data_IF_899194361062
#
_entry.id   IF_899194361062
#
_cell.length_a   1.000
_cell.length_b   1.000
_cell.length_c   1.000
_cell.angle_alpha   90.00
_cell.angle_beta   90.00
_cell.angle_gamma   90.00
#
_symmetry.space_group_name_H-M   'P 1'
#
loop_
_entity.id
_entity.type
_entity.pdbx_description
1 polymer ?
#
# COMPACT_ATOMS: atom_id res chain seq x y z
N UNK A 1 1.14 -18.24 30.93
CA UNK A 1 1.08 -17.41 29.95
C UNK A 1 2.76 -17.58 29.80
N UNK A 2 3.30 -17.34 28.60
CA UNK A 2 4.28 -17.68 27.83
C UNK A 2 4.46 -16.05 27.77
N UNK A 3 5.71 -15.52 28.33
CA UNK A 3 5.98 -14.00 28.90
C UNK A 3 7.24 -13.32 27.82
N UNK A 4 6.56 -13.67 26.18
CA UNK A 4 7.50 -13.45 25.39
C UNK A 4 7.27 -11.59 25.26
N UNK A 5 8.15 -10.94 25.23
CA UNK A 5 8.84 -9.25 25.47
C UNK A 5 9.01 -8.77 24.16
N UNK A 6 9.10 -8.21 23.46
CA UNK A 6 9.28 -7.73 22.23
C UNK A 6 10.90 -7.53 22.50
N UNK A 7 11.79 -7.33 21.10
CA UNK A 7 13.26 -6.85 21.36
C UNK A 7 13.67 -5.50 21.09
N UNK A 8 12.58 -4.69 20.89
CA UNK A 8 12.21 -3.16 21.27
C UNK A 8 10.72 -2.88 21.66
N UNK A 9 10.77 -1.87 22.00
CA UNK A 9 9.39 -1.00 22.29
C UNK A 9 8.95 -0.69 21.21
N UNK A 10 7.34 -0.44 20.64
CA UNK A 10 7.03 0.44 19.49
C UNK A 10 7.37 1.84 19.57
N UNK A 11 7.33 1.78 18.20
CA UNK A 11 8.10 3.70 18.31
C UNK A 11 6.16 4.43 18.08
N UNK A 12 5.85 5.67 18.40
CA UNK A 12 4.75 5.99 18.67
C UNK A 12 3.72 5.97 17.30
N UNK A 13 2.70 5.58 17.21
CA UNK A 13 1.36 5.18 16.32
C UNK A 13 1.97 3.82 15.66
N UNK A 14 3.47 3.18 15.92
CA UNK A 14 3.70 1.71 15.49
C UNK A 14 2.95 0.57 16.38
N UNK A 15 2.66 -0.57 15.79
CA UNK A 15 2.01 -1.65 16.53
C UNK A 15 3.14 -2.46 16.61
N UNK A 16 3.78 -3.54 17.78
CA UNK A 16 5.09 -4.17 18.04
C UNK A 16 3.74 -5.32 18.41
N UNK A 17 4.43 -6.62 17.12
CA UNK A 17 3.60 -7.72 18.13
C UNK A 17 4.11 -9.19 17.37
N UNK A 18 4.33 -10.58 17.60
CA UNK A 18 4.60 -11.72 17.66
C UNK A 18 3.60 -11.73 15.50
N UNK A 19 4.05 -12.39 14.89
CA UNK A 19 3.42 -12.72 13.37
C UNK A 19 2.97 -14.55 13.88
N UNK A 20 1.63 -14.75 13.54
CA UNK A 20 1.26 -16.02 13.63
C UNK A 20 0.48 -16.33 11.78
N UNK A 21 0.52 -17.27 11.11
CA UNK A 21 0.10 -17.43 9.87
C UNK A 21 0.33 -17.05 8.49
N UNK A 22 1.62 -15.95 8.96
CA UNK A 22 2.28 -16.26 7.25
C UNK A 22 2.29 -16.47 6.25
N UNK A 23 1.31 -16.25 5.07
CA UNK A 23 1.56 -16.74 3.76
C UNK A 23 1.48 -15.53 2.97
N UNK A 24 2.06 -16.07 1.97
CA UNK A 24 2.46 -15.60 0.52
C UNK A 24 1.90 -16.01 -0.36
N UNK A 25 0.74 -14.68 -1.08
CA UNK A 25 0.30 -15.26 -2.44
C UNK A 25 0.18 -14.54 -3.68
N UNK A 26 0.14 -14.78 -4.33
CA UNK A 26 -0.40 -13.92 -5.85
C UNK A 26 -1.56 -14.26 -6.24
N UNK A 27 -2.17 -12.92 -6.25
CA UNK A 27 -3.58 -12.53 -7.11
C UNK A 27 -3.13 -11.74 -8.34
N UNK A 28 -4.53 -12.86 -8.99
CA UNK A 28 -4.25 -12.24 -10.56
C UNK A 28 -5.83 -12.07 -11.00
N UNK A 29 -6.93 -11.29 -10.86
CA UNK A 29 -7.85 -11.09 -11.77
C UNK A 29 -8.00 -10.91 -13.41
N UNK A 30 -7.50 -12.27 -14.20
CA UNK A 30 -8.08 -12.30 -15.73
C UNK A 30 -6.72 -11.83 -16.72
N UNK A 31 -6.98 -12.36 -17.78
CA UNK A 31 -6.35 -12.14 -18.96
C UNK A 31 -5.42 -10.52 -19.28
N UNK A 32 -5.84 -9.54 -18.43
CA UNK A 32 -4.92 -8.44 -18.73
C UNK A 32 -4.87 -7.54 -17.60
N UNK A 33 -5.20 -8.29 -16.25
CA UNK A 33 -4.78 -7.80 -15.01
C UNK A 33 -3.65 -7.90 -14.38
N UNK A 34 -3.11 -7.00 -13.90
CA UNK A 34 -1.46 -6.60 -12.89
C UNK A 34 -1.19 -7.75 -11.81
N UNK A 35 -0.36 -8.48 -12.05
CA UNK A 35 -0.62 -9.27 -10.66
C UNK A 35 -0.34 -8.92 -9.69
N UNK A 36 -0.61 -9.13 -8.17
CA UNK A 36 -0.79 -8.49 -7.30
C UNK A 36 0.20 -9.21 -6.59
N UNK A 37 1.22 -9.38 -5.36
CA UNK A 37 1.69 -10.09 -4.50
C UNK A 37 1.09 -9.31 -3.13
N UNK A 38 0.53 -10.23 -2.55
CA UNK A 38 -0.34 -10.40 -0.66
C UNK A 38 0.70 -11.32 0.11
N UNK A 39 0.79 -10.47 0.79
CA UNK A 39 1.76 -11.10 2.47
C UNK A 39 0.83 -10.70 3.11
N UNK A 40 0.01 -12.26 3.87
CA UNK A 40 -0.72 -11.71 4.74
C UNK A 40 -0.24 -12.78 6.04
N UNK A 41 -0.75 -11.97 7.45
CA UNK A 41 -0.20 -12.03 8.91
C UNK A 41 -1.37 -11.87 9.72
N UNK A 42 -1.16 -12.66 11.31
CA UNK A 42 -1.69 -11.93 11.84
C UNK A 42 -0.51 -11.38 13.06
N UNK A 43 -1.39 -10.20 13.49
CA UNK A 43 0.16 -9.56 14.92
C UNK A 43 -0.37 -9.52 15.80
N UNK A 44 0.02 -10.85 17.07
CA UNK A 44 -0.40 -10.72 18.40
C UNK A 44 0.56 -9.95 19.46
N UNK A 45 -0.40 -8.84 19.72
CA UNK A 45 0.41 -7.52 20.37
C UNK A 45 0.08 -8.43 22.01
N UNK A 46 1.33 -8.56 22.65
CA UNK A 46 1.42 -8.91 24.21
C UNK A 46 0.79 -7.69 25.00
N UNK A 47 0.38 -7.37 24.56
CA UNK A 47 -0.05 -6.48 25.60
C UNK A 47 -1.81 -6.16 25.49
N UNK A 48 -2.37 -6.25 24.55
CA UNK A 48 -3.86 -6.42 24.07
C UNK A 48 -3.88 -7.55 23.95
N UNK A 49 -3.01 -8.75 23.44
CA UNK A 49 -3.68 -9.99 23.47
C UNK A 49 -5.05 -10.01 22.03
N UNK A 50 -4.81 -9.33 21.44
CA UNK A 50 -6.06 -9.20 20.31
C UNK A 50 -4.83 -9.67 18.83
N UNK A 51 -5.25 -10.87 18.19
CA UNK A 51 -4.56 -10.65 16.95
C UNK A 51 -5.44 -9.73 15.96
N UNK A 52 -4.83 -9.07 15.34
CA UNK A 52 -4.85 -7.78 14.65
C UNK A 52 -4.11 -8.44 13.22
N UNK A 53 -5.07 -8.64 12.47
CA UNK A 53 -5.17 -8.86 10.99
C UNK A 53 -4.20 -7.79 9.92
N UNK A 54 -3.05 -8.18 9.27
CA UNK A 54 -1.91 -7.22 8.15
C UNK A 54 -2.25 -8.17 7.37
N UNK A 55 -2.38 -7.15 6.11
CA UNK A 55 -2.27 -7.65 4.87
C UNK A 55 -1.25 -6.37 3.88
N UNK A 56 -0.17 -6.83 3.44
CA UNK A 56 0.54 -5.81 2.71
C UNK A 56 0.84 -6.40 1.39
N UNK A 57 -0.11 -5.11 0.32
CA UNK A 57 -0.01 -5.64 -0.97
C UNK A 57 0.51 -5.06 -1.96
N UNK A 58 1.03 -5.71 -3.00
CA UNK A 58 1.47 -4.74 -4.74
C UNK A 58 2.39 -5.42 -5.14
N UNK A 59 2.67 -5.23 -6.36
CA UNK A 59 2.91 -5.75 -7.51
C UNK A 59 4.74 -6.59 -7.17
N UNK A 60 4.69 -6.22 -6.34
CA UNK A 60 6.57 -7.20 -5.73
C UNK A 60 6.59 -6.93 -3.85
N UNK A 61 7.36 -7.65 -3.43
CA UNK A 61 7.01 -7.73 -1.64
C UNK A 61 8.90 -8.31 -2.18
N UNK A 62 9.51 -7.64 -1.38
CA UNK A 62 10.87 -7.39 -0.60
C UNK A 62 10.96 -7.52 0.66
N UNK A 63 11.91 -8.94 1.08
CA UNK A 63 12.50 -9.43 2.18
C UNK A 63 10.68 -10.67 2.93
N UNK A 64 11.38 -10.63 4.11
CA UNK A 64 10.24 -12.19 4.62
C UNK A 64 10.35 -11.71 5.72
N UNK A 65 8.90 -12.58 6.19
CA UNK A 65 8.35 -12.73 7.28
C UNK A 65 7.92 -14.24 7.88
N UNK A 66 8.44 -14.49 9.17
CA UNK A 66 7.96 -15.67 9.46
C UNK A 66 7.64 -15.95 10.77
N UNK A 67 6.92 -16.88 10.79
CA UNK A 67 5.60 -17.00 11.95
C UNK A 67 6.71 -16.95 12.93
N UNK A 68 6.25 -16.94 14.23
CA UNK A 68 7.28 -16.22 15.30
C UNK A 68 8.09 -14.92 15.62
N UNK A 69 8.60 -14.46 13.99
CA UNK A 69 9.01 -13.06 13.83
C UNK A 69 8.18 -12.14 15.10
N UNK A 70 9.20 -11.41 15.68
CA UNK A 70 8.93 -9.62 16.08
C UNK A 70 8.81 -9.05 15.13
N UNK A 71 7.85 -8.42 14.52
CA UNK A 71 7.76 -7.15 13.40
C UNK A 71 6.89 -5.96 14.29
N UNK A 72 7.36 -5.08 13.99
CA UNK A 72 6.88 -3.44 14.10
C UNK A 72 5.83 -3.16 12.48
N UNK A 73 4.85 -2.75 12.84
CA UNK A 73 3.75 -2.17 11.80
C UNK A 73 3.81 -0.89 12.17
N UNK A 74 3.89 0.28 11.20
CA UNK A 74 3.30 1.66 10.81
C UNK A 74 1.98 1.58 10.35
N UNK A 75 1.03 2.18 11.19
CA UNK A 75 -0.10 2.98 10.36
C UNK A 75 -1.41 2.50 10.89
N UNK A 76 -2.13 3.19 10.91
CA UNK A 76 -3.88 2.88 11.20
C UNK A 76 -4.34 1.58 10.44
N UNK A 77 -5.60 1.07 11.35
CA UNK A 77 -6.29 -0.08 10.54
C UNK A 77 -6.97 0.82 9.60
N UNK A 78 -7.21 0.27 8.32
CA UNK A 78 -8.30 0.73 7.37
C UNK A 78 -9.56 0.64 7.63
N UNK A 79 -10.64 1.11 6.51
CA UNK A 79 -12.23 0.77 7.06
C UNK A 79 -12.17 -0.82 7.17
N UNK A 80 -11.78 -2.00 6.67
CA UNK A 80 -12.15 -3.20 6.70
C UNK A 80 -11.70 -3.61 8.49
N UNK A 81 -11.15 -2.66 9.41
CA UNK A 81 -10.59 -3.22 10.55
C UNK A 81 -9.17 -4.19 10.46
N UNK A 82 -8.93 -4.32 9.42
CA UNK A 82 -7.27 -4.86 9.08
C UNK A 82 -6.38 -3.39 8.82
N UNK A 83 -4.83 -3.66 9.19
CA UNK A 83 -3.68 -3.68 8.65
C UNK A 83 -3.10 -3.61 7.44
N UNK A 84 -3.01 -2.33 6.56
CA UNK A 84 -2.49 -2.75 5.58
C UNK A 84 -1.17 -1.23 4.81
N UNK A 85 -0.41 -2.13 5.80
CA UNK A 85 0.91 -1.20 5.53
C UNK A 85 1.65 -1.33 4.56
N UNK A 86 2.41 -0.44 4.02
CA UNK A 86 3.09 -0.87 2.69
C UNK A 86 4.73 -1.07 2.93
N UNK A 87 4.72 -0.89 4.22
CA UNK A 87 5.93 -1.57 4.74
C UNK A 87 5.95 -1.93 6.42
N UNK A 88 6.40 -3.39 6.58
CA UNK A 88 6.64 -3.66 8.17
C UNK A 88 8.38 -4.28 8.01
N UNK A 89 8.83 -3.87 9.77
CA UNK A 89 10.01 -3.69 10.25
C UNK A 89 10.46 -4.99 11.29
N UNK A 90 11.09 -6.01 10.78
CA UNK A 90 11.17 -7.27 11.53
C UNK A 90 12.44 -7.08 12.47
N UNK A 91 12.06 -7.03 13.30
CA UNK A 91 12.68 -6.90 14.82
C UNK A 91 13.77 -8.10 15.27
N UNK A 92 13.17 -9.36 14.34
CA UNK A 92 13.96 -10.46 14.61
C UNK A 92 15.24 -10.67 14.14
N UNK A 93 15.25 -10.39 12.89
CA UNK A 93 16.19 -10.16 11.32
C UNK A 93 16.43 -8.85 11.43
N UNK A 94 16.04 -7.75 11.72
CA UNK A 94 16.30 -6.24 11.73
C UNK A 94 16.13 -5.63 10.27
N UNK A 95 15.26 -6.62 9.19
CA UNK A 95 15.00 -5.99 7.73
C UNK A 95 13.91 -5.78 7.72
N UNK A 96 13.59 -4.71 6.77
CA UNK A 96 12.34 -4.08 6.26
C UNK A 96 11.75 -5.29 5.41
N UNK A 97 10.33 -5.73 5.20
CA UNK A 97 9.69 -6.20 4.04
C UNK A 97 8.45 -5.06 3.89
N UNK A 98 9.23 -4.85 2.74
CA UNK A 98 8.54 -3.27 1.37
C UNK A 98 7.78 -3.69 0.32
N UNK A 99 7.07 -3.45 0.26
CA UNK A 99 5.72 -4.00 -0.85
C UNK A 99 6.31 -2.99 -2.22
N UNK A 100 6.31 -2.92 -3.31
CA UNK A 100 6.60 -2.06 -4.36
C UNK A 100 4.96 -1.80 -5.37
N UNK A 101 4.87 -0.64 -5.78
CA UNK A 101 3.98 -0.79 -7.08
C UNK A 101 2.65 -0.69 -6.44
N UNK A 102 1.78 -0.41 -4.67
CA UNK A 102 1.08 -0.39 -4.76
C UNK A 102 0.28 0.91 -5.06
N UNK A 103 -0.93 0.81 -5.11
CA UNK A 103 -1.63 1.64 -5.87
C UNK A 103 -2.05 2.47 -5.04
N UNK A 104 -0.79 2.85 -3.86
CA UNK A 104 -1.44 4.08 -2.60
C UNK A 104 -0.47 5.27 -3.14
N UNK A 105 0.78 4.88 -3.87
CA UNK A 105 1.17 6.25 -4.14
C UNK A 105 0.55 7.76 -4.26
N UNK A 106 0.54 8.28 -3.83
CA UNK A 106 0.06 9.96 -3.68
C UNK A 106 0.69 10.06 -4.48
N UNK A 107 2.09 10.26 -4.79
CA UNK A 107 2.48 10.49 -5.76
C UNK A 107 2.53 10.73 -7.44
N UNK A 108 2.29 8.88 -7.61
CA UNK A 108 1.32 9.22 -9.02
C UNK A 108 -0.03 9.29 -9.12
N UNK A 109 -0.91 9.47 -7.87
CA UNK A 109 -2.60 10.55 -8.66
C UNK A 109 -1.98 11.20 -9.25
N UNK A 110 -0.91 12.23 -8.55
CA UNK A 110 -0.67 13.20 -8.47
C UNK A 110 -0.20 13.99 -10.14
N UNK A 111 1.01 13.23 -10.30
CA UNK A 111 1.42 12.74 -11.58
C UNK A 111 0.04 12.59 -12.88
N UNK A 112 -0.61 11.47 -12.69
CA UNK A 112 -1.94 11.59 -13.72
C UNK A 112 -3.05 12.46 -13.32
N UNK A 113 -3.26 13.46 -12.74
CA UNK A 113 -4.08 14.29 -12.63
C UNK A 113 -3.31 15.54 -13.25
N UNK A 114 -1.73 15.43 -13.28
CA UNK A 114 -1.32 16.72 -13.63
C UNK A 114 -1.36 16.39 -15.29
N UNK A 115 -1.37 14.83 -16.02
CA UNK A 115 -1.28 15.26 -17.46
C UNK A 115 -2.62 15.13 -17.75
N UNK A 116 -3.75 14.63 -17.27
CA UNK A 116 -4.89 15.12 -17.46
C UNK A 116 -5.55 16.79 -17.87
N UNK A 117 -5.03 17.89 -16.69
CA UNK A 117 -4.77 18.63 -16.52
C UNK A 117 -4.48 19.65 -17.84
N UNK A 118 -3.27 18.93 -18.16
CA UNK A 118 -2.59 19.67 -19.32
C UNK A 118 -3.26 19.46 -20.88
N UNK A 119 -3.94 18.00 -20.57
CA UNK A 119 -4.80 17.35 -21.37
C UNK A 119 -5.83 18.19 -22.13
N UNK A 120 -6.79 18.60 -20.97
CA UNK A 120 -7.68 19.44 -20.99
C UNK A 120 -7.52 20.91 -21.66
N UNK A 121 -6.12 21.42 -21.03
CA UNK A 121 -5.65 22.65 -21.28
C UNK A 121 -5.29 22.59 -23.10
N UNK A 122 -4.78 21.55 -23.82
CA UNK A 122 -4.46 21.64 -25.01
C UNK A 122 -5.59 21.29 -26.05
N UNK A 123 -6.77 20.56 -25.01
CA UNK A 123 -7.89 20.37 -25.42
C UNK A 123 -8.80 21.52 -25.99
N UNK A 124 -8.75 22.68 -25.20
CA UNK A 124 -9.18 23.75 -25.08
C UNK A 124 -8.72 24.49 -26.01
N UNK A 125 -7.53 24.98 -25.90
CA UNK A 125 -7.13 25.75 -26.73
C UNK A 125 -6.89 25.39 -28.45
N UNK A 126 -7.24 23.76 -28.59
CA UNK A 126 -7.86 23.45 -30.29
C UNK A 126 -8.92 24.08 -30.46
N UNK A 127 -9.74 23.76 -29.50
CA UNK A 127 -11.28 23.97 -29.91
C UNK A 127 -11.41 25.21 -30.03
N UNK A 128 -11.16 26.67 -29.21
CA UNK A 128 -11.08 27.72 -29.12
C UNK A 128 -10.65 28.29 -30.42
N UNK A 129 -9.04 27.50 -31.29
CA UNK A 129 -8.36 27.98 -32.27
C UNK A 129 -9.58 27.65 -33.21
N UNK A 130 -10.10 26.07 -33.36
CA UNK A 130 -10.90 25.58 -34.28
C UNK A 130 -12.09 26.38 -34.52
N UNK A 131 -13.09 27.37 -33.42
CA UNK A 131 -13.88 28.07 -33.28
C UNK A 131 -13.64 29.39 -33.81
N UNK A 132 -12.85 29.81 -33.77
CA UNK A 132 -11.90 31.24 -34.41
C UNK A 132 -11.53 31.25 -35.89
N UNK A 133 -11.09 29.62 -36.22
CA UNK A 133 -10.98 29.82 -37.77
C UNK A 133 -12.10 29.31 -38.51
N UNK A 134 -13.07 28.32 -38.36
CA UNK A 134 -14.08 27.92 -39.14
C UNK A 134 -15.89 28.65 -38.78
N UNK A 135 -15.38 29.18 -37.33
CA UNK A 135 -16.58 30.29 -36.77
C UNK A 135 -17.18 31.73 -37.12
N UNK A 136 -16.65 32.07 -38.17
CA UNK A 136 -16.67 33.11 -38.63
C UNK A 136 -18.21 32.79 -39.78
N UNK A 137 -19.06 33.37 -39.13
CA UNK A 137 -20.27 33.26 -39.70
C UNK A 137 -20.40 34.19 -41.28
N UNK A 138 -20.60 33.17 -42.35
CA UNK A 138 -20.76 33.98 -43.41
C UNK A 138 -21.92 34.63 -43.45
N UNK A 139 -21.74 35.71 -43.67
CA UNK A 139 -22.78 36.67 -44.47
C UNK A 139 -23.10 36.75 -45.98
#
# INVERSE_FOLDING_TARGET
MPTWKPPRPAVPGARVGRVEGATTRVEGHGANVRSESVLGFRLVDPQSGVPTEVELRGTSIAGTVRDGDWVEVAGEPGRSGRLEPSRVHNLTTRADVVVAGSDRSPMARMVALLIIVVFVIVAAVIIVGVVQVFGEPGF
#
